data_IF_208570557940
#
_entry.id   IF_208570557940
#
_cell.length_a   1.000
_cell.length_b   1.000
_cell.length_c   1.000
_cell.angle_alpha   90.00
_cell.angle_beta   90.00
_cell.angle_gamma   90.00
#
_symmetry.space_group_name_H-M   'P 1'
#
loop_
_entity.id
_entity.type
_entity.pdbx_description
1 polymer ?
#
# COMPACT_ATOMS: atom_id res chain seq x y z
N UNK A 1 18.40 30.11 -56.03
CA UNK A 1 19.46 29.21 -55.61
C UNK A 1 19.35 29.67 -54.19
N UNK A 2 18.50 28.16 -53.25
CA UNK A 2 19.01 26.83 -53.53
C UNK A 2 19.88 27.06 -52.10
N UNK A 3 19.47 26.53 -51.55
CA UNK A 3 20.00 25.68 -50.18
C UNK A 3 18.81 24.69 -49.17
N UNK A 4 18.74 23.49 -49.60
CA UNK A 4 18.02 22.65 -49.22
C UNK A 4 19.10 21.55 -48.11
N UNK A 5 18.41 21.10 -47.38
CA UNK A 5 19.19 19.46 -47.04
C UNK A 5 20.08 19.62 -45.83
N UNK A 6 19.49 19.36 -44.67
CA UNK A 6 19.71 17.97 -44.57
C UNK A 6 18.93 17.53 -42.72
N UNK A 7 18.61 16.33 -43.31
CA UNK A 7 17.49 15.27 -42.98
C UNK A 7 18.43 14.47 -41.76
N UNK A 8 17.53 13.75 -40.97
CA UNK A 8 17.75 12.28 -40.10
C UNK A 8 18.39 12.19 -38.57
N UNK A 9 17.78 11.89 -37.68
CA UNK A 9 17.67 11.31 -36.84
C UNK A 9 17.13 11.08 -35.32
N UNK A 10 15.55 11.07 -35.35
CA UNK A 10 14.58 10.91 -34.53
C UNK A 10 13.49 9.85 -34.79
N UNK A 11 14.19 8.56 -34.69
CA UNK A 11 13.00 7.62 -34.99
C UNK A 11 13.74 6.61 -34.33
N UNK A 12 13.92 6.30 -33.32
CA UNK A 12 14.93 5.32 -32.19
C UNK A 12 14.19 5.44 -31.29
N UNK A 13 12.74 4.71 -30.65
CA UNK A 13 12.45 4.43 -29.50
C UNK A 13 10.96 3.40 -29.76
N UNK A 14 10.55 3.44 -30.44
CA UNK A 14 9.11 2.89 -30.56
C UNK A 14 9.04 1.33 -31.10
N UNK A 15 10.28 0.59 -31.63
CA UNK A 15 10.43 -0.62 -32.16
C UNK A 15 10.76 -1.69 -30.99
N UNK A 16 9.30 -2.19 -30.30
CA UNK A 16 9.51 -3.37 -28.99
C UNK A 16 8.37 -3.86 -28.85
N UNK A 17 6.93 -3.53 -29.21
CA UNK A 17 5.86 -4.09 -28.86
C UNK A 17 5.66 -4.73 -30.35
N UNK A 18 5.49 -4.67 -30.94
CA UNK A 18 5.12 -5.12 -32.37
C UNK A 18 4.82 -6.83 -32.57
N UNK A 19 5.79 -7.69 -31.64
CA UNK A 19 6.02 -8.73 -32.20
C UNK A 19 5.76 -10.11 -31.09
N UNK A 20 5.23 -9.37 -30.19
CA UNK A 20 4.54 -10.52 -29.12
C UNK A 20 3.01 -10.71 -28.87
N UNK A 21 2.75 -11.75 -30.33
CA UNK A 21 1.34 -12.23 -29.68
C UNK A 21 1.21 -13.11 -28.49
N UNK A 22 -0.16 -12.27 -27.81
CA UNK A 22 -0.69 -13.21 -26.57
C UNK A 22 -1.03 -14.39 -27.06
N UNK A 23 -0.03 -15.87 -26.40
CA UNK A 23 -0.57 -16.83 -26.08
C UNK A 23 -1.77 -17.18 -25.23
N UNK A 24 -2.91 -17.57 -25.18
CA UNK A 24 -3.73 -17.41 -23.88
C UNK A 24 -3.59 -19.30 -23.58
N UNK A 25 -3.41 -19.45 -22.68
CA UNK A 25 -3.23 -20.40 -22.02
C UNK A 25 -1.99 -20.80 -21.15
N UNK A 26 -2.13 -21.71 -20.41
CA UNK A 26 -1.23 -22.36 -19.41
C UNK A 26 -1.10 -22.12 -17.72
N UNK A 27 -0.45 -23.25 -17.31
CA UNK A 27 -0.48 -22.86 -16.29
C UNK A 27 0.69 -21.80 -15.22
N UNK A 28 0.77 -20.98 -14.57
CA UNK A 28 2.08 -20.44 -13.83
C UNK A 28 2.14 -20.82 -13.00
N UNK A 29 3.86 -21.03 -12.69
CA UNK A 29 4.26 -21.23 -11.42
C UNK A 29 4.62 -20.23 -10.51
N UNK A 30 3.85 -19.90 -9.58
CA UNK A 30 4.46 -18.59 -8.82
C UNK A 30 4.60 -19.11 -7.41
N UNK A 31 5.70 -18.80 -7.12
CA UNK A 31 6.11 -18.76 -5.37
C UNK A 31 5.89 -17.27 -4.86
N UNK A 32 5.38 -17.47 -3.61
CA UNK A 32 4.69 -16.27 -3.11
C UNK A 32 6.15 -16.58 -1.99
N UNK A 33 6.90 -15.29 -1.59
CA UNK A 33 7.83 -15.36 -0.36
C UNK A 33 7.42 -14.63 0.88
N UNK A 34 6.05 -15.48 1.70
CA UNK A 34 5.37 -15.54 2.88
C UNK A 34 5.40 -16.76 3.78
N UNK A 35 5.39 -16.66 4.63
CA UNK A 35 4.65 -17.69 5.39
C UNK A 35 3.37 -18.05 5.51
N UNK A 36 2.20 -17.63 4.90
CA UNK A 36 1.16 -18.03 5.01
C UNK A 36 0.40 -18.25 3.69
N UNK A 37 -0.40 -19.37 3.49
CA UNK A 37 -1.05 -19.22 2.51
C UNK A 37 -2.97 -18.69 2.43
N UNK A 38 -3.11 -18.31 3.81
CA UNK A 38 -4.25 -17.43 4.01
C UNK A 38 -4.23 -16.32 3.20
N UNK A 39 -5.70 -15.49 2.96
CA UNK A 39 -5.82 -14.18 2.46
C UNK A 39 -6.94 -14.01 3.47
N UNK A 40 -6.86 -12.49 4.36
CA UNK A 40 -8.01 -11.87 4.73
C UNK A 40 -7.97 -10.50 4.37
N UNK A 41 -9.05 -9.89 3.92
CA UNK A 41 -8.99 -8.64 3.22
C UNK A 41 -8.64 -7.42 4.18
N UNK A 42 -8.85 -7.76 5.59
CA UNK A 42 -8.11 -7.14 6.74
C UNK A 42 -6.98 -6.82 6.81
N UNK A 43 -6.43 -7.84 6.15
CA UNK A 43 -4.80 -8.55 6.70
C UNK A 43 -4.01 -7.38 5.20
N UNK A 44 -4.47 -6.57 4.20
CA UNK A 44 -4.14 -6.01 2.75
C UNK A 44 -2.97 -5.10 3.53
N UNK A 45 -2.28 -4.95 5.13
CA UNK A 45 -1.56 -4.26 5.05
C UNK A 45 0.12 -4.06 4.85
N UNK A 46 -0.30 -5.55 4.37
CA UNK A 46 1.30 -6.28 4.24
C UNK A 46 1.49 -6.20 2.57
N UNK A 47 2.13 -5.80 1.67
CA UNK A 47 2.38 -5.73 -0.10
C UNK A 47 2.35 -6.93 -0.34
N UNK A 48 2.57 -8.46 0.15
CA UNK A 48 2.54 -9.74 0.08
C UNK A 48 1.49 -10.32 0.21
N UNK A 49 0.33 -10.04 1.08
CA UNK A 49 -0.61 -9.86 1.65
C UNK A 49 -1.96 -9.58 0.47
N UNK A 50 -1.55 -8.28 0.31
CA UNK A 50 -2.50 -7.60 -0.90
C UNK A 50 -2.41 -7.90 -2.17
N UNK A 51 -1.34 -8.35 -2.74
CA UNK A 51 -0.84 -8.92 -4.14
C UNK A 51 -2.12 -10.08 -4.25
N UNK A 52 -1.62 -11.11 -3.11
CA UNK A 52 -2.62 -12.42 -2.88
C UNK A 52 -4.23 -12.42 -2.75
N UNK A 53 -4.84 -11.19 -2.28
CA UNK A 53 -5.66 -10.69 -2.47
C UNK A 53 -5.94 -10.20 -3.79
N UNK A 54 -5.38 -9.77 -5.08
CA UNK A 54 -5.48 -9.25 -5.77
C UNK A 54 -5.73 -10.39 -7.02
N UNK A 55 -5.30 -11.60 -6.71
CA UNK A 55 -5.42 -12.60 -7.22
C UNK A 55 -6.91 -13.16 -7.16
N UNK A 56 -7.90 -13.29 -6.21
CA UNK A 56 -8.90 -13.49 -5.88
C UNK A 56 -10.42 -12.25 -5.55
N UNK A 57 -9.69 -11.28 -6.06
CA UNK A 57 -10.24 -9.75 -5.68
C UNK A 57 -10.09 -8.52 -6.44
N UNK A 58 -10.64 -8.30 -6.52
CA UNK A 58 -10.17 -6.81 -7.34
C UNK A 58 -10.47 -5.12 -6.66
N UNK A 59 -10.32 -4.67 -6.67
CA UNK A 59 -10.85 -2.90 -5.99
C UNK A 59 -12.34 -2.25 -6.71
N UNK A 60 -12.74 -1.79 -6.28
CA UNK A 60 -13.89 -1.02 -6.64
C UNK A 60 -13.55 -0.50 -7.98
N UNK A 61 -12.23 0.62 -7.99
CA UNK A 61 -12.28 1.12 -8.61
C UNK A 61 -11.97 0.55 -10.31
N UNK A 62 -12.08 -0.35 -10.20
CA UNK A 62 -11.85 -1.26 -12.05
C UNK A 62 -12.93 -2.24 -12.16
N UNK A 63 -14.26 -2.68 -11.21
CA UNK A 63 -15.17 -3.39 -11.62
C UNK A 63 -16.20 -2.63 -11.67
N UNK A 64 -16.33 -1.57 -10.92
CA UNK A 64 -17.67 -0.74 -11.19
C UNK A 64 -17.06 0.89 -12.26
N UNK A 65 -18.26 0.93 -12.94
CA UNK A 65 -18.39 2.04 -13.63
C UNK A 65 -18.68 3.27 -12.97
N UNK A 66 -17.61 4.53 -12.99
CA UNK A 66 -17.50 5.05 -11.74
C UNK A 66 -18.15 6.85 -12.69
N UNK A 67 -19.06 7.43 -12.53
CA UNK A 67 -19.63 8.30 -13.08
C UNK A 67 -20.02 9.82 -11.75
N UNK A 68 -19.19 10.89 -11.76
CA UNK A 68 -18.83 11.75 -11.47
C UNK A 68 -19.94 13.41 -11.41
N UNK A 69 -21.09 13.74 -10.34
CA UNK A 69 -21.84 14.52 -10.59
C UNK A 69 -21.09 15.34 -9.77
N UNK A 70 -22.08 16.79 -9.91
CA UNK A 70 -21.36 17.85 -8.41
C UNK A 70 -22.18 17.48 -7.32
N UNK A 71 -21.64 16.67 -6.09
CA UNK A 71 -21.76 16.13 -4.88
C UNK A 71 -22.14 15.04 -4.73
N UNK A 72 -22.19 14.03 -6.07
CA UNK A 72 -22.26 12.60 -6.16
C UNK A 72 -21.10 12.10 -7.08
N UNK A 73 -20.56 10.83 -6.47
CA UNK A 73 -20.22 9.75 -7.01
C UNK A 73 -20.59 8.65 -6.95
N UNK A 74 -21.39 8.40 -8.65
CA UNK A 74 -22.64 7.57 -8.47
C UNK A 74 -21.30 6.14 -9.43
N UNK A 75 -21.75 4.73 -8.78
CA UNK A 75 -20.82 3.55 -8.95
C UNK A 75 -21.98 2.94 -9.33
N UNK A 76 -21.71 2.39 -10.74
CA UNK A 76 -22.93 1.33 -11.88
C UNK A 76 -22.27 0.12 -11.83
N UNK A 77 -22.70 -1.01 -10.91
CA UNK A 77 -22.61 -2.26 -10.50
C UNK A 77 -22.19 -2.79 -11.88
N UNK A 78 -21.91 -3.99 -12.35
CA UNK A 78 -21.82 -5.03 -13.50
C UNK A 78 -22.77 -5.93 -13.16
N UNK A 79 -23.21 -6.67 -13.83
CA UNK A 79 -24.40 -7.92 -13.80
C UNK A 79 -24.22 -9.02 -12.89
N UNK A 80 -22.68 -9.23 -12.88
CA UNK A 80 -21.74 -10.31 -12.02
C UNK A 80 -21.39 -9.91 -11.04
N UNK A 81 -21.60 -9.11 -10.41
CA UNK A 81 -20.94 -8.32 -8.99
C UNK A 81 -22.05 -7.60 -8.21
N UNK A 82 -22.31 -8.48 -7.39
CA UNK A 82 -23.35 -8.06 -6.09
C UNK A 82 -23.04 -6.93 -5.27
N UNK A 83 -24.18 -6.37 -5.40
CA UNK A 83 -24.57 -4.95 -4.83
C UNK A 83 -23.88 -5.00 -3.24
N UNK A 84 -23.67 -6.06 -3.12
CA UNK A 84 -24.11 -6.28 -1.40
C UNK A 84 -22.19 -6.28 -1.38
N UNK A 85 -21.64 -6.96 -1.87
CA UNK A 85 -20.17 -6.51 -1.68
C UNK A 85 -19.74 -5.21 -1.78
N UNK A 86 -20.24 -4.43 -2.71
CA UNK A 86 -19.70 -3.03 -2.33
C UNK A 86 -20.43 -2.06 -1.47
N UNK A 87 -21.32 -2.25 -0.82
CA UNK A 87 -21.52 -1.53 0.56
C UNK A 87 -20.73 -1.80 1.63
N UNK A 88 -20.62 -3.67 1.57
CA UNK A 88 -19.81 -4.26 2.68
C UNK A 88 -18.04 -3.66 2.52
N UNK A 89 -17.62 -3.27 1.07
CA UNK A 89 -16.53 -2.77 0.85
C UNK A 89 -16.25 -1.51 1.42
N UNK A 90 -17.45 -0.39 0.96
CA UNK A 90 -17.30 0.70 1.48
C UNK A 90 -17.31 1.40 2.65
N UNK A 91 -18.10 0.33 4.03
CA UNK A 91 -18.02 0.37 5.15
C UNK A 91 -17.25 -0.43 5.64
N UNK A 92 -16.20 -0.91 5.40
CA UNK A 92 -14.79 -2.19 6.28
C UNK A 92 -13.97 -0.15 5.33
N UNK A 93 -13.42 0.58 4.61
CA UNK A 93 -13.12 1.61 3.84
C UNK A 93 -13.31 2.59 4.79
N UNK A 94 -14.51 3.05 5.23
CA UNK A 94 -14.86 4.20 5.68
C UNK A 94 -14.31 5.13 6.45
N UNK A 95 -12.68 4.42 6.80
CA UNK A 95 -11.72 6.21 7.22
C UNK A 95 -11.42 6.54 6.60
N UNK A 96 -11.06 5.91 4.88
CA UNK A 96 -10.70 6.78 4.08
C UNK A 96 -12.09 7.65 3.35
N UNK A 97 -13.18 7.39 3.24
CA UNK A 97 -14.21 7.69 2.94
C UNK A 97 -14.52 9.34 3.69
N UNK A 98 -13.59 9.42 4.17
CA UNK A 98 -14.12 10.83 5.40
C UNK A 98 -14.99 12.13 4.42
N UNK A 99 -15.56 12.96 4.30
CA UNK A 99 -16.86 13.37 3.66
C UNK A 99 -17.20 12.84 3.00
N UNK A 100 -17.53 11.48 3.28
CA UNK A 100 -18.65 11.11 1.98
C UNK A 100 -20.04 10.55 2.87
N UNK A 101 -21.05 10.84 2.33
CA UNK A 101 -22.09 10.39 2.94
C UNK A 101 -22.94 8.85 3.11
N UNK A 102 -23.38 8.51 3.93
CA UNK A 102 -23.88 7.60 3.73
C UNK A 102 -24.44 6.56 2.14
N UNK A 103 -24.21 5.81 1.83
CA UNK A 103 -24.30 4.65 0.47
C UNK A 103 -25.83 4.87 0.11
N UNK A 104 -26.12 5.32 -0.73
CA UNK A 104 -27.60 5.37 -1.25
C UNK A 104 -27.82 4.26 -2.38
N UNK A 105 -28.15 3.27 -2.09
CA UNK A 105 -28.77 2.29 -2.86
C UNK A 105 -29.56 2.15 -2.98
N UNK A 106 -30.06 1.84 -4.97
CA UNK A 106 -30.70 1.94 -5.84
C UNK A 106 -30.40 0.77 -7.12
N UNK A 107 -31.24 -0.66 -6.54
CA UNK A 107 -30.71 -1.54 -7.65
C UNK A 107 -29.30 -2.22 -7.18
N UNK A 108 -29.15 -1.26 -8.79
CA UNK A 108 -27.37 -1.73 -9.30
C UNK A 108 -26.00 -0.44 -9.11
N UNK A 109 -27.36 0.77 -9.30
CA UNK A 109 -26.55 1.51 -8.55
C UNK A 109 -26.44 1.77 -7.46
N UNK A 110 -25.57 2.63 -6.91
CA UNK A 110 -24.69 2.84 -5.72
C UNK A 110 -24.36 4.48 -5.47
N UNK A 111 -24.93 5.71 -4.88
CA UNK A 111 -24.91 6.50 -5.11
C UNK A 111 -23.97 6.94 -3.74
N UNK A 112 -22.69 7.68 -3.38
CA UNK A 112 -21.73 8.11 -2.79
C UNK A 112 -21.83 9.76 -2.51
N UNK A 113 -22.69 10.48 -1.63
CA UNK A 113 -23.02 11.62 -1.65
C UNK A 113 -21.32 12.03 -0.79
N UNK A 114 -20.93 13.15 -2.05
CA UNK A 114 -20.02 13.80 -1.33
C UNK A 114 -19.67 15.25 -0.96
N UNK A 115 -19.32 15.14 0.26
CA UNK A 115 -19.21 16.73 0.99
C UNK A 115 -17.74 17.17 0.75
N UNK A 116 -18.01 18.71 -0.33
CA UNK A 116 -16.76 19.02 -0.58
C UNK A 116 -16.31 18.60 -1.83
N UNK A 117 -14.75 19.08 -2.04
CA UNK A 117 -14.30 18.60 -3.07
C UNK A 117 -13.24 17.69 -2.89
N UNK A 118 -13.70 16.04 -3.05
CA UNK A 118 -13.01 15.15 -2.99
C UNK A 118 -12.96 14.49 -4.53
N UNK A 119 -11.76 15.10 -4.90
CA UNK A 119 -12.00 14.87 -6.60
C UNK A 119 -10.96 13.57 -6.50
N UNK A 120 -10.54 12.73 -5.22
CA UNK A 120 -9.44 11.80 -5.30
C UNK A 120 -9.86 10.40 -5.35
N UNK A 121 -11.62 10.60 -5.29
CA UNK A 121 -12.64 9.28 -4.43
C UNK A 121 -12.31 8.05 -5.62
N UNK A 122 -12.09 8.36 -7.02
CA UNK A 122 -12.05 7.08 -7.81
C UNK A 122 -10.52 6.03 -7.44
N UNK A 123 -9.56 7.47 -7.43
CA UNK A 123 -8.35 6.80 -6.93
C UNK A 123 -7.93 5.99 -5.86
N UNK A 124 -8.88 6.38 -4.50
CA UNK A 124 -8.90 6.00 -3.00
C UNK A 124 -9.82 4.83 -3.54
N UNK A 125 -10.69 4.49 -4.25
CA UNK A 125 -11.65 3.17 -3.92
C UNK A 125 -10.74 2.09 -4.73
N UNK A 126 -9.32 2.54 -5.57
CA UNK A 126 -8.90 1.56 -5.71
C UNK A 126 -7.47 1.19 -4.90
N UNK A 127 -7.91 1.39 -3.33
CA UNK A 127 -6.82 0.98 -2.45
C UNK A 127 -7.52 -0.88 -2.08
N UNK A 128 -6.53 -1.52 -1.74
CA UNK A 128 -7.28 -2.96 -0.76
C UNK A 128 -8.16 -2.91 -0.46
N UNK A 129 -8.28 -1.98 0.60
CA UNK A 129 -9.59 -2.36 1.52
C UNK A 129 -10.67 -2.61 0.79
N UNK A 130 -11.04 -1.85 -0.49
CA UNK A 130 -12.17 -1.63 -1.32
C UNK A 130 -12.10 -2.47 -1.83
N UNK A 131 -11.33 -4.03 -1.91
CA UNK A 131 -11.52 -4.96 -2.74
C UNK A 131 -12.43 -6.04 -2.81
N UNK A 132 -13.64 -6.63 -3.33
CA UNK A 132 -14.63 -7.47 -3.66
C UNK A 132 -14.01 -8.26 -4.03
N UNK A 133 -14.70 -9.81 -3.60
CA UNK A 133 -14.24 -11.05 -3.61
C UNK A 133 -14.78 -11.62 -5.31
N UNK A 134 -14.30 -10.47 -6.45
CA UNK A 134 -14.38 -10.64 -7.69
C UNK A 134 -13.34 -10.78 -8.00
N UNK A 135 -12.78 -11.43 -8.48
CA UNK A 135 -10.94 -11.60 -9.07
C UNK A 135 -11.23 -12.07 -10.62
N UNK A 136 -9.86 -12.40 -10.85
CA UNK A 136 -9.40 -12.72 -12.48
C UNK A 136 -9.09 -14.72 -12.15
N UNK A 137 -9.02 -14.84 -10.57
CA UNK A 137 -8.73 -16.66 -10.73
C UNK A 137 -9.68 -16.79 -9.49
N UNK A 138 -10.36 -17.82 -9.17
CA UNK A 138 -10.89 -18.66 -8.53
C UNK A 138 -10.39 -19.80 -7.52
N UNK A 139 -10.35 -20.02 -6.19
CA UNK A 139 -9.43 -21.07 -5.92
C UNK A 139 -9.55 -22.34 -5.94
N UNK A 140 -9.28 -23.23 -6.35
CA UNK A 140 -9.48 -24.57 -6.39
C UNK A 140 -8.47 -25.64 -5.73
N UNK A 141 -8.56 -25.88 -4.81
CA UNK A 141 -7.66 -26.92 -3.96
C UNK A 141 -6.55 -25.45 -3.44
N UNK A 142 -5.18 -26.27 -4.14
CA UNK A 142 -3.99 -25.19 -4.16
C UNK A 142 -3.85 -24.44 -4.99
N UNK A 143 -4.36 -24.63 -6.22
CA UNK A 143 -4.68 -23.65 -7.09
C UNK A 143 -5.65 -23.07 -7.44
N UNK A 144 -5.01 -21.36 -8.76
CA UNK A 144 -6.03 -20.76 -8.77
C UNK A 144 -6.37 -20.98 -10.25
N UNK A 145 -7.58 -20.66 -11.00
CA UNK A 145 -8.02 -21.21 -12.02
C UNK A 145 -8.30 -19.77 -12.55
N UNK A 146 -8.32 -19.51 -14.20
CA UNK A 146 -9.10 -18.36 -14.50
C UNK A 146 -10.53 -18.47 -14.18
N UNK A 147 -10.88 -17.17 -14.08
CA UNK A 147 -12.30 -17.03 -13.69
C UNK A 147 -13.13 -16.41 -15.23
N UNK A 148 -13.65 -17.31 -15.87
CA UNK A 148 -14.10 -17.18 -17.88
C UNK A 148 -14.62 -16.22 -17.34
N UNK A 149 -15.68 -15.55 -16.69
CA UNK A 149 -17.23 -14.62 -16.42
C UNK A 149 -16.56 -13.37 -15.77
N UNK A 150 -15.32 -13.00 -15.41
CA UNK A 150 -14.65 -12.22 -15.32
C UNK A 150 -14.80 -10.74 -15.64
N UNK A 151 -16.04 -9.71 -15.44
CA UNK A 151 -16.26 -8.52 -15.80
C UNK A 151 -15.39 -7.75 -16.46
N UNK A 152 -14.18 -7.67 -16.19
CA UNK A 152 -12.91 -7.64 -17.35
C UNK A 152 -12.43 -8.39 -18.23
N UNK A 153 -13.02 -9.12 -19.05
CA UNK A 153 -12.03 -10.35 -19.19
C UNK A 153 -11.64 -11.17 -19.28
N UNK A 154 -11.52 -12.66 -19.27
CA UNK A 154 -11.06 -13.59 -19.07
C UNK A 154 -9.09 -13.38 -18.78
N UNK A 155 -8.31 -14.09 -18.33
CA UNK A 155 -7.07 -14.17 -18.12
C UNK A 155 -6.49 -14.33 -19.28
N UNK A 156 -5.36 -14.20 -19.14
CA UNK A 156 -4.82 -15.22 -20.44
C UNK A 156 -4.29 -15.95 -20.32
N UNK A 157 -3.88 -16.58 -18.55
CA UNK A 157 -3.46 -17.53 -18.45
C UNK A 157 -4.50 -18.71 -17.74
N UNK A 158 -4.50 -19.75 -17.91
CA UNK A 158 -5.65 -20.55 -17.28
C UNK A 158 -5.68 -20.95 -15.89
N UNK A 159 -4.46 -20.27 -14.98
CA UNK A 159 -4.64 -20.88 -14.00
C UNK A 159 -2.91 -20.71 -13.24
N UNK A 160 -2.96 -20.13 -12.26
CA UNK A 160 -1.70 -20.07 -11.14
C UNK A 160 -1.69 -21.14 -10.45
N UNK A 161 -0.78 -22.29 -10.62
CA UNK A 161 -0.18 -22.93 -9.21
C UNK A 161 0.97 -21.95 -7.71
N UNK A 162 -0.12 -22.30 -7.08
CA UNK A 162 0.49 -21.00 -6.33
C UNK A 162 1.79 -22.03 -4.97
N UNK A 163 3.03 -21.01 -4.52
CA UNK A 163 3.81 -21.94 -3.22
C UNK A 163 4.27 -21.01 -2.25
N UNK A 164 3.79 -20.55 -1.30
CA UNK A 164 4.70 -20.19 -0.47
C UNK A 164 5.90 -20.59 0.03
N UNK A 165 7.05 -20.08 0.44
CA UNK A 165 7.98 -20.67 1.77
C UNK A 165 9.12 -19.74 1.38
N UNK A 166 9.85 -19.34 2.34
CA UNK A 166 11.25 -18.57 2.85
C UNK A 166 11.94 -18.13 1.10
N UNK A 167 12.54 -16.65 1.47
CA UNK A 167 13.20 -16.14 0.44
C UNK A 167 14.17 -16.89 -0.14
N UNK A 168 14.90 -17.89 0.46
CA UNK A 168 16.10 -18.63 0.05
C UNK A 168 15.41 -19.59 -0.52
N UNK A 169 14.80 -20.63 -0.52
CA UNK A 169 14.22 -21.74 -1.17
C UNK A 169 13.53 -20.97 -2.45
N UNK A 170 12.73 -19.94 -2.50
CA UNK A 170 12.13 -19.25 -3.24
C UNK A 170 13.27 -18.56 -4.68
N UNK A 171 13.91 -18.27 -4.46
CA UNK A 171 15.63 -17.93 -4.89
C UNK A 171 15.82 -19.04 -5.74
N UNK A 172 15.70 -20.27 -4.80
CA UNK A 172 16.46 -21.88 -5.59
C UNK A 172 15.60 -22.52 -6.28
N UNK A 173 14.19 -22.07 -6.26
CA UNK A 173 13.12 -22.98 -7.45
C UNK A 173 13.01 -21.93 -8.62
N UNK A 174 13.82 -20.72 -8.23
CA UNK A 174 14.07 -19.91 -9.68
C UNK A 174 14.84 -20.16 -10.24
N UNK A 175 15.70 -20.39 -9.84
CA UNK A 175 17.17 -20.34 -10.48
C UNK A 175 17.53 -22.04 -10.96
N UNK A 176 16.22 -22.96 -10.90
CA UNK A 176 16.09 -24.30 -11.24
C UNK A 176 15.27 -24.27 -12.51
N UNK A 177 14.47 -22.69 -12.37
CA UNK A 177 13.49 -22.60 -13.27
C UNK A 177 12.28 -24.02 -12.91
N UNK A 178 11.89 -23.96 -11.54
CA UNK A 178 10.94 -24.90 -10.96
C UNK A 178 9.77 -23.37 -10.69
N UNK A 179 10.03 -22.52 -10.58
CA UNK A 179 9.41 -20.99 -10.72
C UNK A 179 9.81 -20.05 -11.63
N UNK A 180 8.28 -19.68 -12.27
CA UNK A 180 8.67 -18.52 -13.28
C UNK A 180 7.93 -17.49 -12.87
N UNK A 181 7.71 -17.04 -11.72
CA UNK A 181 7.09 -15.87 -10.74
C UNK A 181 7.77 -16.18 -9.35
N UNK A 182 8.22 -15.35 -8.99
CA UNK A 182 8.87 -15.40 -7.92
C UNK A 182 7.95 -13.94 -7.48
N UNK A 183 7.59 -13.82 -6.27
CA UNK A 183 6.89 -12.53 -5.50
C UNK A 183 7.64 -12.16 -4.33
N UNK A 184 8.09 -11.27 -4.18
CA UNK A 184 8.42 -10.62 -2.23
C UNK A 184 10.11 -11.22 -2.68
N UNK A 185 10.34 -11.06 -3.90
CA UNK A 185 12.20 -11.45 -3.91
C UNK A 185 12.47 -10.10 -3.63
N UNK A 186 13.38 -9.81 -3.06
CA UNK A 186 14.44 -8.49 -2.65
C UNK A 186 15.06 -7.98 -3.71
N UNK A 187 14.88 -7.74 -4.92
CA UNK A 187 14.75 -6.70 -6.27
C UNK A 187 14.34 -5.40 -5.86
N UNK A 188 15.65 -4.58 -6.49
CA UNK A 188 14.93 -3.23 -6.55
C UNK A 188 13.53 -3.19 -7.42
N UNK A 189 12.80 -2.17 -6.96
CA UNK A 189 11.76 -1.50 -7.36
C UNK A 189 12.00 -0.34 -7.61
N UNK A 190 11.24 -0.01 -9.01
CA UNK A 190 11.07 2.03 -9.27
C UNK A 190 9.34 1.66 -8.94
N UNK A 191 8.75 0.94 -8.49
CA UNK A 191 7.56 0.92 -8.10
C UNK A 191 7.17 1.88 -6.90
N UNK A 192 5.43 2.47 -7.08
CA UNK A 192 5.35 3.14 -5.76
C UNK A 192 5.42 1.90 -4.46
N UNK A 193 6.20 2.46 -3.41
CA UNK A 193 5.57 2.35 -2.02
C UNK A 193 4.94 2.52 -1.27
N UNK A 194 3.92 2.49 -1.14
CA UNK A 194 2.27 2.86 -0.47
C UNK A 194 2.39 2.02 0.37
N UNK A 195 2.93 0.68 1.00
CA UNK A 195 3.15 -0.06 2.13
C UNK A 195 3.70 0.63 3.18
N UNK A 196 3.43 1.17 4.14
CA UNK A 196 3.99 2.22 4.94
C UNK A 196 3.90 1.90 6.47
N UNK A 197 4.92 1.53 7.35
CA UNK A 197 5.34 1.45 8.75
C UNK A 197 5.71 3.05 9.74
N UNK A 198 4.59 3.01 10.57
CA UNK A 198 4.93 4.08 11.20
C UNK A 198 4.72 4.22 12.68
N UNK A 199 5.23 4.98 13.71
CA UNK A 199 4.88 4.82 15.17
C UNK A 199 3.59 5.96 15.20
N UNK A 200 2.76 5.95 15.82
CA UNK A 200 1.63 6.26 16.69
C UNK A 200 2.24 6.22 17.95
N UNK A 201 1.95 7.61 18.92
CA UNK A 201 2.67 8.44 20.04
C UNK A 201 1.48 8.37 20.86
N UNK A 202 0.96 8.09 22.13
CA UNK A 202 0.09 8.52 23.10
C UNK A 202 0.16 10.34 23.54
N UNK A 203 -1.06 10.61 24.11
CA UNK A 203 -0.35 12.23 24.25
C UNK A 203 0.30 12.47 25.70
N UNK A 204 1.07 13.34 25.13
CA UNK A 204 2.23 14.25 26.04
C UNK A 204 3.43 13.40 25.47
N UNK A 205 3.85 12.85 24.45
CA UNK A 205 4.98 12.15 24.54
C UNK A 205 5.77 13.00 23.40
N UNK A 206 6.05 14.38 23.39
CA UNK A 206 6.78 15.37 22.41
C UNK A 206 8.03 15.08 22.87
N UNK A 207 8.66 14.91 24.18
CA UNK A 207 9.98 14.27 24.69
C UNK A 207 10.54 12.96 23.61
N UNK A 208 9.71 12.15 23.71
CA UNK A 208 9.86 10.71 23.19
C UNK A 208 10.11 10.97 22.37
N UNK A 209 9.31 11.72 20.90
CA UNK A 209 9.45 11.93 19.86
C UNK A 209 10.90 12.55 19.24
N UNK A 210 11.08 13.15 20.10
CA UNK A 210 12.38 14.17 19.74
C UNK A 210 13.58 13.15 20.13
N UNK A 211 13.46 12.50 21.01
CA UNK A 211 14.43 11.35 21.60
C UNK A 211 14.52 10.11 19.91
N UNK A 212 13.27 9.67 19.99
CA UNK A 212 13.28 8.99 18.41
C UNK A 212 13.78 9.71 17.25
N UNK A 213 13.30 11.15 16.72
CA UNK A 213 14.09 11.65 15.30
C UNK A 213 15.31 11.71 15.68
N UNK A 214 16.28 12.00 16.83
CA UNK A 214 17.03 12.21 17.02
C UNK A 214 17.97 11.28 16.86
N UNK A 215 17.47 9.58 17.06
CA UNK A 215 18.46 8.73 17.08
C UNK A 215 18.68 7.34 16.27
N UNK A 216 17.49 7.78 15.61
CA UNK A 216 17.04 6.73 14.87
C UNK A 216 17.25 7.39 13.15
N UNK A 217 17.72 6.57 12.60
CA UNK A 217 18.20 6.69 11.13
C UNK A 217 17.23 5.54 10.27
N UNK A 218 16.60 5.64 9.83
CA UNK A 218 15.27 5.53 8.98
C UNK A 218 15.68 4.82 7.76
N UNK A 219 17.07 5.10 7.12
CA UNK A 219 17.69 4.18 6.26
C UNK A 219 17.80 3.01 6.63
N UNK A 220 18.62 3.22 7.72
CA UNK A 220 19.26 1.68 8.41
C UNK A 220 18.26 1.07 9.22
N UNK A 221 16.78 1.19 9.24
CA UNK A 221 15.81 1.06 9.65
C UNK A 221 15.38 0.34 8.80
N UNK A 222 15.25 0.44 7.30
CA UNK A 222 14.54 -0.15 6.06
C UNK A 222 15.74 -0.91 5.89
N UNK A 223 16.71 -0.67 5.69
CA UNK A 223 17.53 -1.55 5.24
C UNK A 223 17.89 -2.46 5.70
N UNK A 224 18.18 -2.53 7.11
CA UNK A 224 18.15 -4.20 8.41
C UNK A 224 17.04 -4.98 8.93
N UNK A 225 15.94 -4.30 9.13
CA UNK A 225 14.75 -4.41 9.60
C UNK A 225 13.70 -4.58 8.85
N UNK A 226 13.98 -4.78 7.63
CA UNK A 226 12.33 -4.68 6.52
C UNK A 226 12.90 -4.95 5.14
N UNK A 227 11.99 -6.16 4.82
CA UNK A 227 12.38 -7.08 3.42
C UNK A 227 12.74 -5.69 2.73
N UNK A 228 13.38 -5.63 1.58
CA UNK A 228 13.69 -5.22 0.52
C UNK A 228 12.34 -5.70 -0.33
N UNK A 229 11.59 -4.72 -1.40
CA UNK A 229 12.33 -3.28 -1.46
C UNK A 229 11.22 -2.40 -0.20
N UNK A 230 12.24 -1.65 0.01
CA UNK A 230 11.88 -0.79 0.80
C UNK A 230 12.55 0.14 1.27
N UNK A 231 12.15 1.43 1.96
CA UNK A 231 13.10 2.61 1.41
C UNK A 231 12.62 3.63 2.86
N UNK A 232 13.57 4.39 3.96
CA UNK A 232 13.39 5.41 4.53
C UNK A 232 11.75 6.43 4.32
N UNK A 233 11.41 6.91 5.59
CA UNK A 233 10.05 7.63 5.00
C UNK A 233 9.89 8.54 6.04
N UNK A 234 11.13 9.78 5.82
CA UNK A 234 11.67 11.18 6.59
C UNK A 234 10.16 12.04 6.75
N UNK A 235 9.31 11.88 5.67
CA UNK A 235 8.02 12.47 5.60
C UNK A 235 6.55 11.84 5.27
N UNK A 236 5.41 12.35 5.80
CA UNK A 236 4.01 11.56 5.38
C UNK A 236 4.03 11.40 3.97
N UNK A 237 5.00 11.62 2.84
CA UNK A 237 4.50 11.50 1.75
C UNK A 237 5.65 10.32 1.40
N UNK A 238 5.57 9.13 0.57
CA UNK A 238 6.65 7.92 0.00
C UNK A 238 7.20 8.76 -0.87
N UNK A 239 8.80 8.86 -0.89
CA UNK A 239 9.54 9.47 -1.91
C UNK A 239 10.12 10.65 -1.69
N UNK A 240 9.64 11.82 -0.87
CA UNK A 240 9.82 12.34 -0.40
C UNK A 240 11.59 12.67 0.02
N UNK A 241 12.57 13.34 -0.40
CA UNK A 241 13.30 13.63 0.08
C UNK A 241 13.65 14.31 1.61
N UNK A 242 14.36 14.07 2.53
CA UNK A 242 14.22 14.60 3.68
C UNK A 242 14.54 16.10 3.64
N UNK A 243 14.09 17.22 3.94
CA UNK A 243 13.84 18.34 4.07
C UNK A 243 14.71 18.66 5.54
N UNK A 244 13.83 18.03 6.37
CA UNK A 244 14.17 18.59 7.99
C UNK A 244 15.45 18.31 8.58
N UNK A 245 16.19 19.41 9.23
CA UNK A 245 17.29 19.16 10.04
C UNK A 245 17.14 17.80 11.19
N UNK A 246 17.89 17.23 11.21
CA UNK A 246 18.03 16.07 12.58
C UNK A 246 17.74 16.93 13.62
N UNK A 247 16.92 16.33 14.41
CA UNK A 247 16.82 16.94 15.70
C UNK A 247 17.85 17.09 16.93
N UNK A 248 18.31 18.27 17.52
CA UNK A 248 19.23 18.29 18.57
C UNK A 248 18.83 16.85 19.24
N UNK A 249 20.43 16.08 20.07
CA UNK A 249 20.11 15.27 20.95
C UNK A 249 19.63 15.76 22.28
N UNK A 250 18.33 15.01 22.95
CA UNK A 250 17.84 15.53 23.92
C UNK A 250 18.37 15.03 25.24
N UNK A 251 18.40 15.90 26.21
CA UNK A 251 19.36 15.49 27.63
C UNK A 251 18.37 14.29 28.05
N UNK A 252 19.18 13.03 28.74
CA UNK A 252 18.40 11.95 29.23
C UNK A 252 17.23 12.23 29.99
N UNK A 253 15.87 11.26 30.69
CA UNK A 253 14.65 11.64 31.79
C UNK A 253 15.61 11.21 32.91
N UNK A 254 15.08 12.20 33.77
CA UNK A 254 15.32 11.38 34.84
C UNK A 254 14.20 12.07 36.18
N UNK A 255 13.83 10.82 36.92
CA UNK A 255 13.75 9.69 36.54
C UNK A 255 13.57 8.54 35.69
N UNK A 256 14.12 7.37 35.20
CA UNK A 256 13.59 7.03 34.31
C UNK A 256 12.15 6.34 33.96
N UNK A 257 12.00 6.87 33.13
CA UNK A 257 10.43 6.65 32.42
C UNK A 257 9.79 5.61 31.60
N UNK A 258 8.87 4.93 32.20
CA UNK A 258 8.70 3.51 31.47
C UNK A 258 7.59 4.29 30.49
N UNK A 259 7.77 3.14 29.09
CA UNK A 259 6.73 3.13 28.12
C UNK A 259 6.49 1.85 27.50
N UNK A 260 5.53 1.88 27.01
CA UNK A 260 4.69 0.39 26.37
C UNK A 260 4.91 0.88 24.82
N UNK A 261 5.47 -0.28 23.95
CA UNK A 261 5.47 -0.29 22.48
C UNK A 261 4.69 -1.54 22.39
N UNK A 262 3.70 -1.18 21.59
CA UNK A 262 2.87 -2.53 20.94
C UNK A 262 2.62 -2.23 19.57
N UNK A 263 2.88 -3.77 18.92
CA UNK A 263 3.35 -4.13 18.11
C UNK A 263 2.75 -5.69 17.02
N UNK A 264 1.92 -5.85 16.00
CA UNK A 264 2.16 -6.76 15.48
C UNK A 264 2.46 -7.68 15.76
N UNK A 265 2.40 -9.01 16.37
CA UNK A 265 3.11 -10.73 16.58
C UNK A 265 3.27 -11.11 15.64
N UNK A 266 2.43 -11.04 14.64
CA UNK A 266 2.99 -11.78 13.18
C UNK A 266 3.93 -10.75 12.07
N UNK A 267 4.60 -9.52 12.22
CA UNK A 267 4.85 -9.14 11.84
C UNK A 267 6.44 -9.11 11.98
N UNK A 268 7.15 -9.59 11.89
CA UNK A 268 8.78 -9.77 11.94
C UNK A 268 9.21 -8.24 11.80
N UNK A 269 8.84 -7.80 10.81
CA UNK A 269 9.58 -6.65 10.29
C UNK A 269 9.34 -5.49 11.29
N UNK A 270 8.11 -5.32 12.20
CA UNK A 270 7.44 -4.71 12.85
C UNK A 270 8.39 -5.13 14.14
N UNK A 271 8.46 -6.54 14.62
CA UNK A 271 9.12 -7.09 16.02
C UNK A 271 10.81 -6.14 15.80
N UNK A 272 11.51 -6.67 14.80
CA UNK A 272 12.43 -5.87 14.57
C UNK A 272 12.98 -4.13 14.69
N UNK A 273 11.84 -3.41 14.34
CA UNK A 273 12.06 -2.11 14.45
C UNK A 273 11.22 -1.80 15.77
N UNK A 274 11.01 -2.77 16.69
CA UNK A 274 10.18 -2.73 17.85
C UNK A 274 11.54 -2.27 18.96
N UNK A 275 12.18 -3.86 18.67
CA UNK A 275 13.35 -4.19 19.46
C UNK A 275 14.60 -3.13 19.37
N UNK A 276 14.63 -2.34 18.03
CA UNK A 276 15.40 -1.31 17.80
C UNK A 276 15.14 0.20 18.60
N UNK A 277 13.74 0.12 18.56
CA UNK A 277 14.26 1.50 19.62
C UNK A 277 13.50 1.40 20.76
N UNK A 278 13.56 -0.04 21.19
CA UNK A 278 13.51 -0.03 22.20
C UNK A 278 15.55 0.22 23.12
N UNK A 279 16.15 -0.37 22.22
CA UNK A 279 17.77 -0.16 22.33
C UNK A 279 17.78 1.31 22.14
N UNK A 280 17.29 2.00 21.04
CA UNK A 280 17.71 3.17 20.85
C UNK A 280 16.83 4.30 22.01
N UNK A 281 16.33 4.11 22.82
CA UNK A 281 15.60 4.54 23.50
C UNK A 281 16.41 4.44 25.13
N UNK A 282 16.50 3.68 25.59
CA UNK A 282 17.66 3.68 26.86
C UNK A 282 18.60 4.66 26.92
N UNK A 283 19.28 5.12 26.53
CA UNK A 283 20.18 6.51 26.81
C UNK A 283 19.78 7.25 27.06
N UNK A 284 18.50 7.78 26.93
CA UNK A 284 17.32 8.79 27.06
C UNK A 284 16.58 8.92 28.08
N UNK A 285 16.65 7.68 29.06
CA UNK A 285 16.43 7.53 29.87
C UNK A 285 14.65 6.81 29.91
N UNK A 286 14.60 6.18 28.76
CA UNK A 286 13.41 5.57 28.84
C UNK A 286 13.14 3.96 28.65
N UNK A 287 12.48 3.19 29.34
CA UNK A 287 12.87 1.77 29.52
C UNK A 287 11.02 1.49 28.57
N UNK A 288 11.29 0.96 27.24
CA UNK A 288 10.27 0.30 26.66
C UNK A 288 10.14 -1.37 26.92
N UNK A 289 8.91 -1.17 27.45
CA UNK A 289 8.55 -2.70 27.12
C UNK A 289 7.94 -3.24 25.88
N UNK A 290 8.18 -4.12 25.32
CA UNK A 290 7.21 -4.82 23.80
C UNK A 290 6.31 -5.70 24.53
N UNK A 291 5.38 -5.17 23.46
CA UNK A 291 4.06 -6.06 23.76
C UNK A 291 3.47 -6.28 22.21
N UNK A 292 3.71 -7.99 21.86
CA UNK A 292 3.27 -8.30 20.84
C UNK A 292 1.72 -8.73 21.04
N UNK A 293 1.09 -8.21 20.15
CA UNK A 293 -0.75 -8.24 19.90
C UNK A 293 -1.05 -8.84 18.92
N UNK A 294 -2.15 -9.03 18.64
CA UNK A 294 -3.00 -9.26 17.51
C UNK A 294 -3.09 -8.00 16.15
N UNK A 295 -2.71 -8.36 14.55
CA UNK A 295 -3.19 -7.04 14.39
C UNK A 295 -4.06 -6.43 14.44
N UNK A 296 -5.19 -6.68 14.53
CA UNK A 296 -6.81 -6.69 14.77
C UNK A 296 -6.77 -6.00 15.47
N UNK A 297 -6.03 -5.99 16.95
CA UNK A 297 -6.21 -5.39 18.11
C UNK A 297 -5.19 -3.60 17.78
N UNK A 298 -3.39 -4.29 17.23
CA UNK A 298 -3.04 -2.98 17.07
C UNK A 298 -3.33 -1.63 16.25
N UNK A 299 -4.35 -2.56 14.82
CA UNK A 299 -5.20 -1.34 13.99
C UNK A 299 -6.09 -0.59 14.41
N UNK A 300 -7.20 -1.06 15.57
CA UNK A 300 -7.79 -0.64 16.50
C UNK A 300 -7.59 0.43 17.60
N UNK A 301 -6.82 0.60 17.98
CA UNK A 301 -5.87 0.96 18.98
C UNK A 301 -5.30 2.22 19.09
N UNK A 302 -6.41 2.87 20.08
CA UNK A 302 -5.24 4.40 19.89
C UNK A 302 -4.52 4.02 21.05
N UNK A 303 -2.94 4.53 20.79
CA UNK A 303 -2.05 4.95 22.18
C UNK A 303 -2.80 5.50 23.29
N UNK A 304 -2.44 5.16 24.62
CA UNK A 304 -2.47 5.31 25.72
C UNK A 304 -1.56 6.72 26.26
N UNK A 305 -1.69 6.76 27.33
CA UNK A 305 -0.67 7.57 27.68
C UNK A 305 0.77 6.65 28.06
N UNK A 306 1.97 7.11 27.66
CA UNK A 306 3.26 6.34 27.55
C UNK A 306 2.90 5.31 27.11
N UNK A 307 2.31 5.07 25.85
CA UNK A 307 2.04 4.06 25.04
C UNK A 307 2.73 4.49 23.41
N UNK A 308 3.52 3.53 23.06
CA UNK A 308 3.77 3.85 21.59
C UNK A 308 3.00 2.33 20.76
N UNK A 309 2.67 2.68 19.62
CA UNK A 309 1.85 1.45 18.79
C UNK A 309 2.67 1.64 17.48
N UNK A 310 3.32 0.84 17.04
CA UNK A 310 3.45 0.64 15.68
C UNK A 310 2.51 0.20 14.69
N UNK A 311 2.09 0.91 13.40
CA UNK A 311 1.15 0.72 12.49
C UNK A 311 1.86 0.18 11.49
N UNK A 312 1.51 -0.89 10.53
CA UNK A 312 1.72 -1.23 9.08
C UNK A 312 0.13 -1.29 8.28
N UNK A 313 0.05 0.41 7.20
CA UNK A 313 -0.87 0.40 6.56
C UNK A 313 -0.54 0.43 5.55
N UNK A 314 -1.50 0.35 4.47
CA UNK A 314 -1.33 0.57 2.79
C UNK A 314 -1.76 2.20 3.14
N UNK A 315 -0.87 3.40 1.74
CA UNK A 315 -1.62 4.44 1.59
C UNK A 315 -2.41 4.25 0.18
N UNK A 316 -3.35 4.97 0.68
CA UNK A 316 -4.10 5.65 -0.62
C UNK A 316 -3.22 5.70 -2.35
N UNK A 317 -3.22 5.60 -3.72
CA UNK A 317 -2.58 6.17 -4.42
C UNK A 317 -3.11 7.50 -5.07
N UNK A 318 -3.44 8.36 -3.92
CA UNK A 318 -3.52 9.83 -4.47
C UNK A 318 -2.64 10.50 -3.03
N UNK A 319 -2.35 11.63 -3.39
CA UNK A 319 -1.67 12.78 -2.67
C UNK A 319 -3.04 13.05 -0.99
N UNK A 320 -4.15 13.16 -0.98
CA UNK A 320 -5.40 13.40 -0.26
C UNK A 320 -5.75 12.50 0.33
N UNK A 321 -5.73 11.51 -0.10
CA UNK A 321 -6.24 9.53 0.81
C UNK A 321 -4.93 9.29 1.69
N UNK A 322 -3.97 9.45 1.01
CA UNK A 322 -3.04 9.51 1.68
C UNK A 322 -2.57 10.33 3.14
N UNK A 323 -3.54 11.65 2.85
CA UNK A 323 -3.11 12.53 3.96
C UNK A 323 -4.20 12.00 4.55
N UNK A 324 -5.34 12.11 4.53
CA UNK A 324 -6.37 11.39 5.54
C UNK A 324 -6.49 10.16 5.94
N UNK A 325 -5.51 9.35 5.45
CA UNK A 325 -5.12 8.01 6.05
C UNK A 325 -4.09 8.44 7.91
N UNK A 326 -3.01 9.57 7.26
CA UNK A 326 -2.14 9.99 8.34
C UNK A 326 -2.99 10.47 9.20
N UNK A 327 -4.05 11.59 9.09
CA UNK A 327 -4.91 12.12 10.27
C UNK A 327 -5.75 10.65 11.01
N UNK A 328 -6.43 9.94 10.22
CA UNK A 328 -6.80 8.81 10.72
C UNK A 328 -6.07 7.56 11.82
N UNK A 329 -4.28 7.42 11.49
CA UNK A 329 -3.48 6.53 12.21
C UNK A 329 -3.16 7.64 13.14
N UNK A 330 -3.15 8.66 13.87
CA UNK A 330 -2.86 10.10 14.33
C UNK A 330 -4.16 10.23 15.19
N UNK A 331 -4.76 9.86 14.58
CA UNK A 331 -6.31 9.96 15.68
C UNK A 331 -6.77 11.39 15.66
N UNK A 332 -6.61 12.14 14.53
CA UNK A 332 -6.64 13.17 14.42
C UNK A 332 -7.86 13.74 12.95
N UNK A 333 -9.09 12.16 13.07
CA UNK A 333 -10.20 12.54 11.67
C UNK A 333 -10.63 13.80 11.91
N UNK A 334 -10.93 14.24 12.74
CA UNK A 334 -11.57 15.82 13.11
C UNK A 334 -11.03 16.59 12.58
N UNK A 335 -9.75 16.79 12.12
CA UNK A 335 -9.28 17.77 11.25
C UNK A 335 -9.16 17.69 9.61
N UNK A 336 -9.94 15.87 9.46
CA UNK A 336 -10.18 16.06 8.00
C UNK A 336 -11.04 17.07 7.15
N UNK A 337 -11.79 17.42 7.64
CA UNK A 337 -12.89 18.19 7.02
C UNK A 337 -12.40 19.57 6.46
N UNK A 338 -11.71 20.47 7.68
CA UNK A 338 -10.78 21.33 7.08
C UNK A 338 -9.72 21.52 6.26
N UNK A 339 -9.02 20.34 6.68
CA UNK A 339 -7.99 19.90 5.57
C UNK A 339 -8.81 19.37 4.07
N UNK A 340 -9.63 18.71 3.78
CA UNK A 340 -10.30 18.94 2.78
C UNK A 340 -10.84 19.80 2.15
N UNK A 341 -11.50 21.64 2.69
CA UNK A 341 -11.73 22.59 2.50
C UNK A 341 -10.35 22.92 1.80
N UNK A 342 -9.45 23.12 2.27
CA UNK A 342 -8.02 23.53 2.51
C UNK A 342 -7.88 23.38 0.82
N UNK A 343 -7.72 21.76 0.53
CA UNK A 343 -7.78 21.40 -0.71
C UNK A 343 -8.27 21.56 -2.10
N UNK A 344 -9.39 21.29 -1.54
CA UNK A 344 -10.48 21.77 -2.55
C UNK A 344 -10.39 22.86 -3.32
N UNK A 345 -10.08 24.21 -2.70
CA UNK A 345 -9.91 25.75 -2.65
C UNK A 345 -8.30 25.79 -3.41
N UNK A 346 -7.83 25.20 -3.46
CA UNK A 346 -6.73 25.08 -3.96
C UNK A 346 -6.63 24.84 -5.30
N UNK A 347 -5.97 25.26 -6.39
CA UNK A 347 -5.81 25.66 -8.05
C UNK A 347 -5.59 24.01 -8.62
N UNK A 348 -4.36 23.54 -7.71
CA UNK A 348 -4.09 21.97 -7.52
C UNK A 348 -4.12 21.33 -6.37
N UNK A 349 -4.84 20.53 -5.96
CA UNK A 349 -5.28 19.80 -4.98
C UNK A 349 -3.95 18.71 -4.40
N UNK A 350 -3.62 18.16 -5.52
CA UNK A 350 -2.86 17.11 -5.11
C UNK A 350 -1.50 17.70 -4.64
N UNK A 351 -1.03 18.84 -4.95
CA UNK A 351 0.10 19.89 -4.44
C UNK A 351 -0.30 20.53 -3.38
N UNK A 352 -1.64 20.82 -3.48
CA UNK A 352 -1.67 21.41 -2.19
C UNK A 352 -2.05 20.23 -0.84
N UNK A 353 -2.50 19.32 -1.13
CA UNK A 353 -2.03 17.82 -0.27
C UNK A 353 -1.00 17.32 -0.06
N UNK A 354 -0.12 17.57 -0.94
CA UNK A 354 1.46 17.44 -0.63
C UNK A 354 2.39 18.45 0.73
N UNK A 355 1.67 19.88 0.16
CA UNK A 355 2.24 20.93 0.86
C UNK A 355 1.48 21.06 2.56
N UNK A 356 0.38 20.34 2.63
CA UNK A 356 -0.25 20.38 3.80
C UNK A 356 0.24 18.79 4.97
N UNK A 357 0.64 17.64 3.68
CA UNK A 357 1.40 16.45 4.62
C UNK A 357 2.99 16.99 4.94
N UNK A 358 3.16 18.26 4.43
CA UNK A 358 4.57 18.61 4.84
C UNK A 358 4.70 19.33 6.03
N UNK A 359 3.56 20.36 6.33
CA UNK A 359 2.90 21.44 7.15
C UNK A 359 2.68 20.14 8.35
N UNK A 360 1.84 19.58 8.62
CA UNK A 360 1.59 18.82 9.54
C UNK A 360 2.35 17.43 9.83
N UNK A 361 3.45 17.29 9.50
CA UNK A 361 4.35 16.17 9.76
C UNK A 361 4.97 16.09 11.35
N UNK A 362 5.02 17.63 11.66
CA UNK A 362 5.49 17.41 13.03
C UNK A 362 4.00 17.80 14.11
N UNK A 363 3.32 17.85 13.78
CA UNK A 363 2.23 17.98 14.68
C UNK A 363 1.20 17.05 15.19
N UNK A 364 0.96 16.26 14.24
CA UNK A 364 0.62 14.59 14.00
C UNK A 364 0.87 14.50 15.26
N UNK A 365 0.41 13.14 16.13
CA UNK A 365 1.40 11.98 16.50
C UNK A 365 1.55 10.82 16.16
N UNK A 366 2.04 11.11 15.00
CA UNK A 366 2.96 10.01 14.20
C UNK A 366 3.79 10.11 13.96
N UNK A 367 5.10 8.77 14.03
CA UNK A 367 6.53 9.27 13.46
C UNK A 367 6.30 8.14 11.99
N UNK A 368 6.61 9.06 10.61
CA UNK A 368 6.66 7.87 9.93
C UNK A 368 7.72 7.26 9.97
N UNK A 369 8.11 5.84 9.63
CA UNK A 369 9.55 5.22 9.44
C UNK A 369 10.03 4.69 8.42
N UNK A 370 9.31 4.00 7.62
CA UNK A 370 9.41 2.90 6.40
C UNK A 370 8.73 2.86 5.65
N UNK A 371 9.12 2.79 4.74
CA UNK A 371 8.04 2.01 3.04
C UNK A 371 8.05 0.87 2.67
N UNK A 372 7.47 0.02 2.18
CA UNK A 372 7.63 -1.11 1.62
C UNK A 372 6.65 -1.18 0.62
N UNK A 373 7.74 -1.76 -0.88
CA UNK A 373 7.28 -2.55 -1.99
C UNK A 373 7.01 -3.90 -2.30
N UNK A 374 6.68 -4.18 -2.93
CA UNK A 374 6.86 -5.57 -3.60
C UNK A 374 8.03 -6.04 -4.56
N UNK A 375 8.76 -6.89 -4.53
CA UNK A 375 9.90 -6.90 -5.57
C UNK A 375 9.38 -8.57 -6.38
N UNK A 376 9.35 -8.08 -7.43
CA UNK A 376 9.15 -9.88 -8.38
C UNK A 376 10.82 -9.78 -9.00
N UNK A 377 10.81 -11.43 -9.40
CA UNK A 377 11.44 -12.03 -10.35
C UNK A 377 10.52 -13.04 -11.71
N UNK A 378 10.74 -12.59 -12.49
CA UNK A 378 10.15 -13.49 -13.46
C UNK A 378 10.85 -14.03 -14.74
N UNK A 379 10.68 -15.36 -14.93
CA UNK A 379 11.51 -15.56 -16.05
C UNK A 379 11.00 -14.73 -17.35
N UNK A 380 11.91 -14.60 -18.41
CA UNK A 380 11.98 -14.16 -19.42
C UNK A 380 10.55 -14.09 -20.61
N UNK A 381 9.98 -15.79 -20.46
CA UNK A 381 8.55 -15.99 -21.16
C UNK A 381 7.60 -15.64 -20.44
N UNK A 382 7.59 -15.00 -19.42
CA UNK A 382 6.35 -14.34 -18.41
C UNK A 382 6.72 -12.36 -19.10
N UNK A 383 5.53 -12.38 -19.96
CA UNK A 383 4.95 -11.21 -20.60
C UNK A 383 4.43 -10.18 -19.94
N UNK A 384 4.27 -9.03 -20.18
CA UNK A 384 3.29 -8.08 -19.71
C UNK A 384 2.87 -8.27 -18.15
N UNK A 385 3.73 -8.40 -17.22
CA UNK A 385 3.78 -8.45 -16.16
C UNK A 385 3.69 -7.08 -15.61
N UNK A 386 2.60 -6.33 -15.75
CA UNK A 386 2.41 -4.69 -15.27
C UNK A 386 2.37 -4.59 -13.75
N UNK A 387 2.04 -3.30 -13.42
CA UNK A 387 2.19 -2.80 -11.79
C UNK A 387 0.71 -2.39 -11.70
N UNK A 388 0.28 -1.87 -10.59
CA UNK A 388 -1.37 -1.23 -10.28
C UNK A 388 -0.56 -0.10 -9.72
N UNK A 389 -1.54 0.56 -9.76
CA UNK A 389 -1.90 2.41 -8.68
C UNK A 389 -0.90 1.83 -7.37
N UNK A 390 -1.16 0.54 -6.68
CA UNK A 390 -0.39 0.32 -5.70
C UNK A 390 0.90 -0.45 -5.55
N UNK A 391 1.50 0.01 -6.78
CA UNK A 391 2.86 -1.19 -6.99
C UNK A 391 3.06 -2.32 -7.30
N UNK A 392 1.60 -2.97 -6.95
CA UNK A 392 1.52 -4.74 -6.87
C UNK A 392 1.31 -5.07 -7.96
N UNK A 393 2.35 -6.05 -8.64
CA UNK A 393 1.92 -6.68 -9.33
C UNK A 393 0.97 -7.16 -10.53
N UNK A 394 0.68 -7.42 -11.77
CA UNK A 394 -0.32 -7.94 -12.21
C UNK A 394 -0.41 -8.96 -13.16
N UNK A 395 -0.97 -9.85 -12.77
CA UNK A 395 -0.91 -11.43 -13.47
C UNK A 395 -2.22 -11.74 -14.34
N UNK A 396 -3.31 -10.95 -13.92
CA UNK A 396 -4.45 -10.98 -15.10
C UNK A 396 -4.25 -10.81 -16.16
N UNK A 397 -3.36 -10.02 -16.83
CA UNK A 397 -3.02 -9.68 -18.16
C UNK A 397 -1.78 -10.29 -18.49
N UNK A 398 -1.01 -11.05 -17.62
CA UNK A 398 0.02 -11.60 -18.24
C UNK A 398 0.26 -13.29 -18.78
N UNK A 399 1.34 -13.34 -19.46
CA UNK A 399 0.95 -14.58 -20.98
C UNK A 399 2.29 -14.92 -21.08
N UNK A 400 2.39 -15.68 -21.53
CA UNK A 400 3.47 -16.68 -22.05
C UNK A 400 4.15 -16.28 -23.45
N UNK A 401 5.08 -15.85 -23.32
CA UNK A 401 5.93 -15.73 -24.65
C UNK A 401 5.27 -16.61 -25.97
N UNK A 402 5.81 -16.70 -27.52
CA UNK A 402 5.86 -17.36 -28.27
C UNK A 402 6.88 -17.54 -28.80
N UNK A 403 7.12 -18.88 -28.08
CA UNK A 403 8.61 -19.07 -28.75
C UNK A 403 9.25 -19.45 -30.00
#
# INVERSE_FOLDING_TARGET
MTARCAVLLAAVSLSAFAGSRPRPGGTLQLVLVSPSMTVDPSSADAPIDAFRLSLTHQPICRLVDMTRSPGVLKLTVPASVDVKFVTEALTRGAPLLTNVGAPNVNGREVELPIRGARTDLERTLCHPLFSLPVGPFKVKGTRLEAFDEQPMGRPYLDGLALQATDARTAERLFAQRRAQLVVGASTPTDAPQLFVTALALGPGLANVRTAIESSIDRADLARFFVPAPSAALPSLQPGATPTTPTPARPSPVTPAQELTLSFDQTAEHERGIAQRLQVKLQPFGYRVALKPVPRAEVKARAPGANELVLRSFALPPSPTGALLMWLSVAGQQARAAAVLQSISSAPDADARARDLSLQLANELNVIPLVTRGLGVSATRDVQHLTRDAMGLPRVDDAFFSAE
#
